data_IF_981166109842
#
_entry.id   IF_981166109842
#
_cell.length_a   1.000
_cell.length_b   1.000
_cell.length_c   1.000
_cell.angle_alpha   90.00
_cell.angle_beta   90.00
_cell.angle_gamma   90.00
#
_symmetry.space_group_name_H-M   'P 1'
#
loop_
_entity.id
_entity.type
_entity.pdbx_description
1 polymer ?
#
# COMPACT_ATOMS: atom_id res chain seq x y z
N UNK A 1 9.76 24.10 52.62
CA UNK A 1 8.95 22.86 52.69
C UNK A 1 7.72 23.08 52.01
N UNK A 2 7.63 22.85 50.65
CA UNK A 2 6.15 22.00 50.38
C UNK A 2 6.76 21.98 48.62
N UNK A 3 6.87 20.91 48.19
CA UNK A 3 7.76 20.34 47.35
C UNK A 3 5.94 19.47 46.70
N UNK A 4 6.03 20.10 45.90
CA UNK A 4 5.09 19.43 44.66
C UNK A 4 5.31 18.57 43.53
N UNK A 5 5.21 17.65 44.25
CA UNK A 5 5.57 16.88 42.83
C UNK A 5 4.36 16.50 41.34
N UNK A 6 4.69 17.19 40.68
CA UNK A 6 3.87 16.83 39.87
C UNK A 6 4.39 16.03 39.08
N UNK A 7 3.27 14.84 38.74
CA UNK A 7 3.87 13.95 37.91
C UNK A 7 4.15 13.77 36.48
N UNK A 8 5.42 12.98 36.53
CA UNK A 8 5.90 12.94 34.94
C UNK A 8 4.90 12.47 34.43
N UNK A 9 4.72 12.31 33.40
CA UNK A 9 4.04 11.56 32.03
C UNK A 9 5.03 11.83 30.64
N UNK A 10 6.00 10.66 30.83
CA UNK A 10 6.64 10.59 29.24
C UNK A 10 5.75 9.88 28.80
N UNK A 11 5.04 10.75 27.77
CA UNK A 11 4.40 10.32 26.70
C UNK A 11 4.57 11.03 25.83
N UNK A 12 5.69 10.63 25.57
CA UNK A 12 7.08 11.30 24.12
C UNK A 12 6.85 11.35 22.99
N UNK A 13 5.63 12.36 22.68
CA UNK A 13 5.44 12.67 21.14
C UNK A 13 6.57 12.08 20.10
N UNK A 14 5.99 11.17 19.40
CA UNK A 14 6.95 10.81 17.72
C UNK A 14 6.26 11.18 16.44
N UNK A 15 7.01 12.10 15.98
CA UNK A 15 6.88 12.25 14.71
C UNK A 15 6.68 11.83 13.61
N UNK A 16 5.17 11.54 12.65
CA UNK A 16 5.53 10.96 11.76
C UNK A 16 6.06 11.57 10.58
N UNK A 17 6.73 11.24 9.57
CA UNK A 17 7.47 11.68 8.76
C UNK A 17 6.15 12.10 7.48
N UNK A 18 5.22 11.66 7.48
CA UNK A 18 3.63 11.95 6.67
C UNK A 18 2.97 12.59 6.36
N UNK A 19 2.54 12.27 8.05
CA UNK A 19 0.78 12.55 8.28
C UNK A 19 0.78 13.48 10.02
N UNK A 20 1.87 14.09 10.28
CA UNK A 20 1.43 15.09 11.62
C UNK A 20 1.91 13.98 12.81
N UNK A 21 1.17 14.96 13.97
CA UNK A 21 2.08 14.35 15.71
C UNK A 21 0.68 13.43 16.04
N UNK A 22 1.04 11.92 16.74
CA UNK A 22 -0.16 11.19 17.04
C UNK A 22 0.39 11.06 18.37
N UNK A 23 -0.24 10.36 19.34
CA UNK A 23 -0.28 10.02 20.47
C UNK A 23 0.30 8.38 20.71
N UNK A 24 1.44 8.88 21.13
CA UNK A 24 1.91 7.10 21.50
C UNK A 24 1.28 6.04 21.64
N UNK A 25 0.41 5.92 22.11
CA UNK A 25 -0.70 4.87 22.51
C UNK A 25 -1.20 4.49 21.40
N UNK A 26 -1.22 5.84 20.04
CA UNK A 26 -1.99 4.89 18.28
C UNK A 26 -0.59 4.36 17.76
N UNK A 27 0.81 5.05 18.17
CA UNK A 27 1.78 4.47 17.20
C UNK A 27 1.81 2.37 17.16
N UNK A 28 1.68 2.30 19.05
CA UNK A 28 1.60 0.81 19.39
C UNK A 28 0.58 0.11 18.41
N UNK A 29 -0.94 0.78 18.42
CA UNK A 29 -1.84 0.05 17.72
C UNK A 29 -2.13 0.03 16.33
N UNK A 30 -1.16 0.75 16.16
CA UNK A 30 -0.92 0.50 14.26
C UNK A 30 0.19 -0.53 14.04
N UNK A 31 1.11 -0.55 14.84
CA UNK A 31 2.17 -1.43 14.91
C UNK A 31 1.43 -2.84 14.54
N UNK A 32 0.81 -3.74 15.39
CA UNK A 32 -0.33 -4.77 15.94
C UNK A 32 -0.78 -4.67 14.55
N UNK A 33 -1.79 -4.00 14.31
CA UNK A 33 -2.41 -3.84 12.99
C UNK A 33 -1.65 -4.29 11.68
N UNK A 34 -0.65 -4.09 11.67
CA UNK A 34 0.45 -3.80 10.27
C UNK A 34 1.54 -5.11 10.49
N UNK A 35 1.49 -6.03 11.41
CA UNK A 35 2.59 -7.28 11.41
C UNK A 35 2.60 -8.25 10.44
N UNK A 36 1.58 -8.32 9.79
CA UNK A 36 1.78 -9.12 8.49
C UNK A 36 1.35 -8.48 6.98
N UNK A 37 0.39 -7.82 6.99
CA UNK A 37 -0.09 -7.29 5.44
C UNK A 37 -0.74 -5.78 5.82
N UNK A 38 0.12 -4.76 5.01
CA UNK A 38 -0.74 -3.93 4.21
C UNK A 38 -1.41 -3.85 4.38
N UNK A 39 -2.39 -4.53 3.48
CA UNK A 39 -3.98 -4.24 3.36
C UNK A 39 -4.75 -3.90 4.55
N UNK A 40 -4.27 -4.85 5.60
CA UNK A 40 -4.77 -4.97 7.15
C UNK A 40 -5.04 -3.58 7.16
N UNK A 41 -4.32 -2.86 7.75
CA UNK A 41 -3.74 -1.29 7.73
C UNK A 41 -4.24 -0.40 6.61
N UNK A 42 -4.35 -0.55 5.49
CA UNK A 42 -5.38 0.18 4.79
C UNK A 42 -6.65 0.03 4.82
N UNK A 43 -7.24 -0.77 5.04
CA UNK A 43 -8.52 -1.36 4.98
C UNK A 43 -9.28 -0.41 6.65
N UNK A 44 -8.04 -0.28 7.61
CA UNK A 44 -8.54 0.15 8.85
C UNK A 44 -8.52 1.93 8.85
N UNK A 45 -7.60 2.19 8.03
CA UNK A 45 -7.21 3.71 7.78
C UNK A 45 -8.21 4.41 6.99
N UNK A 46 -8.67 3.57 5.50
CA UNK A 46 -9.74 4.10 5.02
C UNK A 46 -11.22 3.65 5.73
N UNK A 47 -11.08 2.92 6.90
CA UNK A 47 -12.71 2.74 7.55
C UNK A 47 -12.75 4.19 8.77
N UNK A 48 -11.39 4.32 8.98
CA UNK A 48 -11.13 5.50 9.78
C UNK A 48 -11.23 6.53 9.64
N UNK A 49 -11.00 7.17 8.20
CA UNK A 49 -11.25 8.35 7.09
C UNK A 49 -12.58 8.40 6.67
N UNK A 50 -13.46 7.29 6.70
CA UNK A 50 -14.87 7.59 6.15
C UNK A 50 -16.07 7.28 6.92
N UNK A 51 -16.20 6.54 7.84
CA UNK A 51 -16.84 6.04 8.85
C UNK A 51 -16.31 6.28 9.94
N UNK A 52 -15.49 6.58 10.51
CA UNK A 52 -15.18 7.10 11.39
C UNK A 52 -14.49 6.23 12.61
N UNK A 53 -13.97 6.16 13.83
CA UNK A 53 -13.40 5.59 14.76
C UNK A 53 -14.38 4.54 15.82
N UNK A 54 -15.84 5.09 16.02
CA UNK A 54 -16.24 4.41 16.42
C UNK A 54 -17.42 3.46 15.21
N UNK A 55 -17.39 3.64 14.24
CA UNK A 55 -18.08 2.76 13.81
C UNK A 55 -17.44 1.12 13.62
N UNK A 56 -18.25 -0.06 13.86
CA UNK A 56 -18.24 -1.47 14.06
C UNK A 56 -17.33 -1.53 12.80
N UNK A 57 -17.44 -1.18 11.47
CA UNK A 57 -16.19 -1.85 10.35
C UNK A 57 -15.08 -1.42 10.67
N UNK A 58 -14.78 -0.37 11.44
CA UNK A 58 -13.51 0.59 11.90
C UNK A 58 -13.04 -0.25 13.09
N UNK A 59 -13.65 -0.86 13.97
CA UNK A 59 -12.95 -1.76 15.07
C UNK A 59 -12.90 -3.25 14.77
N UNK A 60 -13.50 -3.72 13.50
CA UNK A 60 -13.19 -4.93 12.87
C UNK A 60 -12.13 -5.00 12.30
N UNK A 61 -11.91 -4.06 11.55
CA UNK A 61 -10.92 -3.82 10.09
C UNK A 61 -9.25 -4.07 11.36
N UNK A 62 -9.64 -3.25 13.04
CA UNK A 62 -8.03 -3.03 13.86
C UNK A 62 -7.65 -4.12 14.50
N UNK A 63 -8.89 -4.86 14.42
CA UNK A 63 -8.49 -6.45 15.26
C UNK A 63 -8.36 -7.33 14.25
N UNK A 64 -8.96 -7.44 12.94
CA UNK A 64 -8.45 -8.24 11.24
C UNK A 64 -7.45 -8.52 10.87
N UNK A 65 -6.24 -8.67 12.08
CA UNK A 65 -4.77 -9.21 11.27
C UNK A 65 -4.84 -10.63 10.55
N UNK A 66 -5.71 -11.38 10.95
CA UNK A 66 -6.19 -12.80 10.91
C UNK A 66 -6.76 -13.25 9.73
N UNK A 67 -7.38 -11.83 9.08
CA UNK A 67 -8.64 -12.12 8.62
C UNK A 67 -7.79 -12.24 6.93
N UNK A 68 -8.84 -13.39 6.26
CA UNK A 68 -8.28 -13.90 4.45
C UNK A 68 -8.56 -12.33 4.17
N UNK A 69 -7.56 -12.48 2.79
CA UNK A 69 -7.67 -11.03 1.87
C UNK A 69 -8.54 -10.42 1.44
N UNK A 70 -9.58 -11.60 0.86
CA UNK A 70 -11.16 -11.68 0.12
C UNK A 70 -12.23 -11.11 1.44
N UNK A 71 -11.93 -11.18 2.49
CA UNK A 71 -12.82 -10.62 3.83
C UNK A 71 -12.73 -9.48 3.70
N UNK A 72 -11.06 -9.05 3.89
CA UNK A 72 -10.66 -7.52 4.03
C UNK A 72 -11.07 -6.91 3.05
N UNK A 73 -11.05 -7.17 1.86
CA UNK A 73 -11.58 -6.69 0.85
C UNK A 73 -13.17 -6.01 0.88
N UNK A 74 -13.68 -7.43 0.87
CA UNK A 74 -15.12 -7.35 1.26
C UNK A 74 -15.34 -6.48 2.32
N UNK A 75 -15.01 -6.50 3.66
CA UNK A 75 -15.20 -5.20 4.16
C UNK A 75 -15.22 -4.11 4.08
N UNK A 76 -14.04 -3.79 3.44
CA UNK A 76 -13.79 -2.45 2.91
C UNK A 76 -14.19 -1.74 1.53
N UNK A 77 -15.57 -2.89 1.08
CA UNK A 77 -16.47 -2.46 -0.05
C UNK A 77 -17.90 -1.73 1.07
N UNK A 78 -18.14 -2.23 2.15
CA UNK A 78 -18.84 -1.61 3.20
C UNK A 78 -18.39 -0.82 3.82
N UNK A 79 -17.92 0.04 3.67
CA UNK A 79 -17.03 1.30 4.12
C UNK A 79 -18.17 2.70 3.71
N UNK A 80 -19.13 3.24 4.95
CA UNK A 80 -19.59 4.24 4.69
C UNK A 80 -19.38 5.43 4.28
N UNK A 81 -19.59 6.22 3.24
CA UNK A 81 -19.50 7.73 3.70
C UNK A 81 -17.63 7.73 2.61
N UNK A 82 -17.59 6.55 1.65
CA UNK A 82 -16.35 6.63 0.53
C UNK A 82 -16.73 7.83 -0.48
N UNK A 83 -15.28 8.71 -0.86
CA UNK A 83 -15.19 10.04 -1.66
C UNK A 83 -13.57 9.18 -2.22
N UNK A 84 -14.28 8.76 -3.51
CA UNK A 84 -13.01 8.26 -4.39
C UNK A 84 -11.75 9.96 -4.16
N UNK A 85 -12.32 10.63 -4.19
CA UNK A 85 -11.61 12.16 -4.58
C UNK A 85 -10.70 12.54 -2.81
N UNK A 86 -11.68 12.46 -2.20
CA UNK A 86 -10.37 12.22 -0.55
C UNK A 86 -9.74 11.18 -0.97
N UNK A 87 -10.12 9.74 -1.53
CA UNK A 87 -9.52 8.37 -1.23
C UNK A 87 -8.08 8.89 -2.27
N UNK A 88 -8.45 9.13 -3.06
CA UNK A 88 -6.97 9.56 -4.01
C UNK A 88 -6.16 10.35 -3.23
N UNK A 89 -6.23 11.13 -2.90
CA UNK A 89 -5.51 12.41 -2.09
C UNK A 89 -4.56 11.53 -0.73
N UNK A 90 -5.16 10.51 -0.19
CA UNK A 90 -4.47 9.87 0.89
C UNK A 90 -4.47 8.39 0.78
N UNK A 91 -4.47 7.74 -0.30
CA UNK A 91 -3.98 6.30 -0.46
C UNK A 91 -2.55 6.25 -0.51
N UNK A 92 -2.12 6.87 -1.21
CA UNK A 92 -0.81 6.68 -1.16
C UNK A 92 0.24 6.94 0.17
N UNK A 93 -0.06 7.68 0.72
CA UNK A 93 0.23 7.92 2.31
C UNK A 93 -0.13 6.64 2.92
N UNK A 94 -1.09 6.51 3.27
CA UNK A 94 -1.34 5.62 4.12
C UNK A 94 -0.95 3.96 3.64
N UNK A 95 -0.75 3.41 2.39
CA UNK A 95 -0.05 2.55 1.76
C UNK A 95 1.12 2.31 1.98
N UNK A 96 2.25 3.94 2.03
CA UNK A 96 3.12 4.25 1.73
C UNK A 96 3.86 3.46 3.40
N UNK A 97 2.57 4.17 4.43
CA UNK A 97 3.41 4.04 5.86
C UNK A 97 2.92 2.42 6.13
N UNK A 98 1.73 2.06 5.64
CA UNK A 98 1.55 0.60 6.15
C UNK A 98 2.58 -0.39 5.21
N UNK A 99 3.55 0.04 4.15
CA UNK A 99 4.50 -0.91 3.83
C UNK A 99 5.75 -0.87 4.62
N UNK A 100 5.75 0.57 5.28
CA UNK A 100 6.77 0.50 6.22
C UNK A 100 6.95 0.00 7.65
N UNK A 101 5.59 0.27 8.15
CA UNK A 101 5.28 -0.57 9.13
C UNK A 101 5.58 -2.32 8.98
N UNK A 102 5.16 -3.10 7.87
CA UNK A 102 5.31 -4.18 7.39
C UNK A 102 7.01 -4.46 7.71
N UNK A 103 7.59 -3.67 6.84
CA UNK A 103 9.09 -4.15 6.89
C UNK A 103 9.87 -3.79 8.13
N UNK A 104 9.41 -3.11 8.81
CA UNK A 104 10.07 -2.92 9.67
C UNK A 104 9.92 -3.59 11.03
N UNK A 105 8.29 -4.24 11.06
CA UNK A 105 8.20 -5.32 11.53
C UNK A 105 8.74 -6.84 11.57
N UNK A 106 9.58 -7.11 10.54
CA UNK A 106 9.51 -8.21 9.70
C UNK A 106 11.03 -8.02 9.38
N UNK A 107 11.90 -8.26 10.07
CA UNK A 107 13.25 -8.02 9.43
C UNK A 107 13.81 -9.11 8.39
N UNK A 108 13.06 -10.11 8.37
CA UNK A 108 13.88 -11.09 7.12
C UNK A 108 12.97 -10.61 6.38
N UNK A 109 11.87 -9.88 5.75
CA UNK A 109 11.47 -9.28 4.75
C UNK A 109 12.06 -8.30 4.44
N UNK A 110 12.31 -7.14 5.37
CA UNK A 110 13.20 -5.71 5.33
C UNK A 110 14.64 -6.51 4.31
N UNK A 111 15.01 -7.77 5.04
CA UNK A 111 16.36 -8.04 4.29
C UNK A 111 16.28 -8.13 2.98
N UNK A 112 15.24 -9.09 2.40
CA UNK A 112 14.88 -9.32 1.11
C UNK A 112 14.59 -8.06 0.36
N UNK A 113 13.52 -6.84 0.85
CA UNK A 113 13.15 -5.71 0.02
C UNK A 113 14.84 -4.72 0.17
N UNK A 114 15.87 -4.65 0.60
CA UNK A 114 17.12 -4.30 1.20
C UNK A 114 18.18 -4.93 -0.37
N UNK A 115 18.02 -6.09 -0.37
CA UNK A 115 18.68 -6.58 -1.26
C UNK A 115 18.34 -6.25 -2.82
N UNK A 116 17.28 -6.01 -3.09
CA UNK A 116 17.09 -5.64 -4.23
C UNK A 116 18.09 -4.34 -4.43
N UNK A 117 18.67 -3.88 -3.87
CA UNK A 117 19.37 -2.90 -4.13
C UNK A 117 18.57 -0.98 -4.54
N UNK A 118 19.25 -0.66 -5.60
CA UNK A 118 18.93 0.43 -6.20
C UNK A 118 17.67 0.11 -7.87
N UNK A 119 17.06 -0.97 -7.46
CA UNK A 119 16.44 -1.12 -8.90
C UNK A 119 14.88 -0.88 -8.15
N UNK A 120 14.21 -0.68 -9.41
CA UNK A 120 12.84 -0.11 -9.54
C UNK A 120 11.96 -1.58 -9.39
N UNK A 121 11.31 -1.55 -8.16
CA UNK A 121 9.64 -2.69 -7.98
C UNK A 121 8.84 -2.55 -8.23
N UNK A 122 8.46 -3.24 -9.37
CA UNK A 122 7.28 -2.98 -10.35
C UNK A 122 6.03 -3.70 -9.94
N UNK A 123 4.72 -4.08 -9.20
CA UNK A 123 3.76 -4.89 -9.56
C UNK A 123 3.50 -5.05 -10.78
N UNK A 124 3.22 -6.13 -11.38
CA UNK A 124 3.48 -6.63 -12.52
C UNK A 124 2.00 -7.29 -12.65
N UNK A 125 0.77 -6.76 -11.85
CA UNK A 125 -0.71 -7.61 -11.82
C UNK A 125 -1.34 -6.73 -13.28
N UNK A 126 -1.20 -7.25 -14.50
CA UNK A 126 -2.63 -6.75 -15.26
C UNK A 126 -3.92 -6.25 -14.99
N UNK A 127 -4.07 -6.52 -13.68
CA UNK A 127 -5.67 -6.05 -12.91
C UNK A 127 -5.53 -4.92 -12.05
N UNK A 128 -4.21 -4.34 -11.68
CA UNK A 128 -4.50 -3.44 -10.83
C UNK A 128 -4.09 -2.48 -11.36
N UNK A 129 -5.02 -1.63 -11.52
CA UNK A 129 -4.65 -0.10 -12.31
C UNK A 129 -4.68 0.90 -11.24
N UNK A 130 -4.82 0.58 -10.04
CA UNK A 130 -3.85 1.46 -9.12
C UNK A 130 -2.58 1.39 -7.91
N UNK A 131 -2.19 -0.21 -8.29
CA UNK A 131 -0.95 -0.52 -7.44
C UNK A 131 -0.36 -0.60 -8.75
N UNK A 132 -0.97 -1.64 -9.54
CA UNK A 132 0.20 -2.30 -10.81
C UNK A 132 0.30 -0.82 -12.13
N UNK A 133 1.78 -1.50 -12.12
CA UNK A 133 2.13 -0.83 -13.50
C UNK A 133 1.85 -0.72 -15.17
N UNK A 134 0.39 -1.70 -14.85
CA UNK A 134 -0.63 -1.36 -15.56
C UNK A 134 -0.32 -2.23 -17.43
N UNK A 135 0.80 -3.09 -16.62
CA UNK A 135 1.31 -3.69 -17.93
C UNK A 135 0.67 -4.81 -18.68
N UNK A 136 -0.06 -4.25 -19.61
CA UNK A 136 -1.08 -5.30 -20.95
C UNK A 136 0.38 -5.30 -21.81
N UNK A 137 0.06 -6.71 -22.06
CA UNK A 137 1.00 -7.38 -23.78
C UNK A 137 1.25 -6.40 -24.28
N UNK A 138 2.43 -5.94 -24.20
CA UNK A 138 3.00 -5.07 -25.43
C UNK A 138 3.49 -3.52 -25.38
N UNK A 139 3.94 -3.52 -24.03
CA UNK A 139 5.32 -2.20 -23.58
C UNK A 139 5.71 -2.22 -22.75
N UNK A 140 6.62 -2.92 -23.28
CA UNK A 140 8.13 -2.66 -22.58
C UNK A 140 8.57 -1.58 -23.20
N UNK A 141 8.60 -0.19 -22.15
CA UNK A 141 9.80 1.19 -22.69
C UNK A 141 10.97 0.70 -21.92
N UNK A 142 11.87 0.43 -22.80
CA UNK A 142 13.32 0.27 -22.37
C UNK A 142 13.57 1.90 -21.73
N UNK A 143 13.74 2.00 -20.41
CA UNK A 143 14.11 2.87 -19.73
C UNK A 143 15.84 2.50 -19.58
N UNK A 144 16.60 2.66 -20.59
CA UNK A 144 17.84 2.84 -21.01
C UNK A 144 17.66 3.14 -22.15
N UNK A 145 18.52 4.32 -22.58
CA UNK A 145 18.70 5.01 -24.60
C UNK A 145 18.98 4.25 -25.25
N UNK A 146 18.32 4.09 -26.55
CA UNK A 146 19.31 3.56 -27.56
C UNK A 146 17.64 3.35 -28.51
N UNK A 147 17.32 4.33 -29.33
CA UNK A 147 16.84 4.05 -30.39
C UNK A 147 17.21 2.96 -31.21
N UNK A 148 16.62 1.92 -31.43
CA UNK A 148 17.01 0.55 -32.15
C UNK A 148 16.09 0.27 -32.35
N UNK A 149 15.25 0.84 -34.05
CA UNK A 149 13.87 -0.01 -34.68
C UNK A 149 14.50 -1.14 -35.74
N UNK A 150 14.38 -2.42 -35.33
CA UNK A 150 14.72 -2.99 -36.35
C UNK A 150 13.49 -3.97 -36.83
N UNK A 151 13.07 -3.00 -38.16
CA UNK A 151 12.14 -3.82 -38.36
C UNK A 151 12.38 -4.99 -39.48
N UNK A 152 11.94 -6.29 -38.91
CA UNK A 152 11.14 -7.21 -39.47
C UNK A 152 10.65 -6.78 -40.94
N UNK A 153 11.53 -6.56 -41.80
CA UNK A 153 10.53 -6.73 -43.07
C UNK A 153 9.53 -7.73 -43.65
N UNK A 154 8.50 -7.05 -44.55
CA UNK A 154 7.80 -7.40 -45.50
C UNK A 154 8.52 -8.23 -46.39
N UNK A 155 7.86 -9.37 -47.17
CA UNK A 155 7.40 -9.71 -48.45
C UNK A 155 7.57 -11.37 -48.70
N UNK A 156 7.24 -11.92 -49.84
CA UNK A 156 6.21 -11.06 -50.37
C UNK A 156 5.28 -13.07 -51.29
N UNK A 157 4.23 -12.37 -51.31
CA UNK A 157 3.07 -13.21 -52.35
C UNK A 157 3.40 -14.33 -53.20
N UNK A 158 2.70 -14.86 -53.95
CA UNK A 158 2.75 -16.08 -54.93
C UNK A 158 1.56 -16.88 -54.83
N UNK A 159 0.34 -16.59 -55.58
CA UNK A 159 -0.65 -17.30 -55.80
C UNK A 159 -0.48 -18.30 -57.41
N UNK A 160 -1.35 -19.47 -57.40
CA UNK A 160 -2.04 -19.92 -58.42
C UNK A 160 -2.45 -21.65 -58.33
N UNK A 161 -3.62 -21.55 -58.38
CA UNK A 161 -3.81 -23.07 -59.00
C UNK A 161 -4.95 -24.01 -58.76
N UNK A 162 -6.24 -24.23 -59.53
CA UNK A 162 -7.01 -25.08 -59.19
C UNK A 162 -6.80 -26.57 -59.33
N UNK A 163 -7.27 -27.48 -58.54
CA UNK A 163 -8.74 -27.98 -58.96
C UNK A 163 -9.62 -28.79 -57.69
#
# INVERSE_FOLDING_TARGET
MKNTTTPSTSGGWKRSMVSGIFRLEEWERHLLICKRRTMTYMMHRRALLFAGPDHPLTQKLQTGRRMHPRKLRDLGRQIPGFDETVWEVERDAIVAEGTYLKFSQNPSLAAQLLATGTREIVEASPRDRIWGGGVWEGVYRDVAGGVGVESAGAGVDGGQGEV
#
